data_IF_515120320124
#
_entry.id   IF_515120320124
#
_cell.length_a   1.000
_cell.length_b   1.000
_cell.length_c   1.000
_cell.angle_alpha   90.00
_cell.angle_beta   90.00
_cell.angle_gamma   90.00
#
_symmetry.space_group_name_H-M   'P 1'
#
loop_
_entity.id
_entity.type
_entity.pdbx_description
1 polymer ?
#
# COMPACT_ATOMS: atom_id res chain seq x y z
N UNK A 1 -7.01 -13.03 9.17
CA UNK A 1 -6.98 -11.68 10.15
C UNK A 1 -4.92 -12.00 9.75
N UNK A 2 -4.75 -10.47 9.92
CA UNK A 2 -3.38 -10.09 9.55
C UNK A 2 -2.45 -9.69 10.40
N UNK A 3 -0.92 -9.93 10.49
CA UNK A 3 -0.20 -9.25 11.36
C UNK A 3 0.20 -8.08 10.48
N UNK A 4 0.23 -7.19 11.05
CA UNK A 4 0.79 -5.80 11.22
C UNK A 4 2.55 -5.73 11.51
N UNK A 5 3.65 -5.53 10.89
CA UNK A 5 4.73 -5.70 11.40
C UNK A 5 5.51 -4.42 11.18
N UNK A 6 6.15 -3.14 11.98
CA UNK A 6 5.91 -1.53 12.00
C UNK A 6 7.51 -1.83 13.13
N UNK A 7 8.51 -1.95 12.29
CA UNK A 7 9.78 -1.01 12.38
C UNK A 7 9.68 0.40 12.64
N UNK A 8 10.74 0.79 13.47
CA UNK A 8 10.45 2.75 13.64
C UNK A 8 10.86 3.05 12.66
N UNK A 9 10.22 4.27 11.85
CA UNK A 9 9.82 5.02 11.11
C UNK A 9 11.40 6.06 10.80
N UNK A 10 12.56 5.71 11.02
CA UNK A 10 13.46 6.43 10.69
C UNK A 10 14.34 5.79 9.59
N UNK A 11 14.59 5.98 8.29
CA UNK A 11 15.96 5.91 7.35
C UNK A 11 16.31 4.48 7.43
N UNK A 12 15.98 3.46 8.13
CA UNK A 12 16.63 1.89 8.20
C UNK A 12 16.10 1.36 7.27
N UNK A 13 17.56 1.01 6.63
CA UNK A 13 17.59 0.40 5.02
C UNK A 13 16.93 -1.40 5.75
N UNK A 14 15.89 -1.49 5.57
CA UNK A 14 15.47 -2.52 5.91
C UNK A 14 16.15 -4.14 5.12
N UNK A 15 17.04 -4.06 4.38
CA UNK A 15 17.75 -4.97 3.80
C UNK A 15 18.08 -6.34 5.26
N UNK A 16 17.95 -6.07 6.41
CA UNK A 16 17.50 -7.56 7.36
C UNK A 16 16.07 -8.37 7.09
N UNK A 17 15.44 -7.67 6.43
CA UNK A 17 14.39 -8.96 5.94
C UNK A 17 14.84 -9.72 4.61
N UNK A 18 16.10 -9.54 4.10
CA UNK A 18 16.84 -9.99 3.30
C UNK A 18 17.39 -11.10 3.76
N UNK A 19 17.79 -10.74 4.76
CA UNK A 19 19.36 -11.68 5.45
C UNK A 19 18.92 -13.30 5.57
N UNK A 20 19.44 -14.54 5.81
CA UNK A 20 18.77 -15.46 5.83
C UNK A 20 18.40 -15.75 7.96
N UNK A 21 18.77 -14.76 8.28
CA UNK A 21 18.54 -14.85 9.54
C UNK A 21 16.74 -14.82 9.26
N UNK A 22 16.46 -14.32 8.51
CA UNK A 22 14.86 -13.92 8.25
C UNK A 22 14.14 -15.21 7.42
N UNK A 23 14.81 -16.45 7.56
CA UNK A 23 14.23 -17.35 6.53
C UNK A 23 12.91 -18.19 7.78
N UNK A 24 13.31 -18.38 8.61
CA UNK A 24 12.52 -19.03 9.44
C UNK A 24 10.81 -18.11 9.30
N UNK A 25 10.87 -16.78 9.14
CA UNK A 25 10.17 -16.03 9.68
C UNK A 25 9.01 -16.10 7.85
N UNK A 26 9.78 -16.36 7.24
CA UNK A 26 9.04 -16.38 5.68
C UNK A 26 8.62 -18.02 5.34
N UNK A 27 9.18 -18.20 6.04
CA UNK A 27 8.46 -20.37 6.47
C UNK A 27 7.44 -20.20 6.90
N UNK A 28 7.50 -19.42 8.43
CA UNK A 28 6.04 -19.65 9.20
C UNK A 28 5.08 -18.63 8.20
N UNK A 29 5.23 -17.53 7.22
CA UNK A 29 3.99 -16.87 5.96
C UNK A 29 3.70 -17.79 5.49
N UNK A 30 4.80 -18.99 4.88
CA UNK A 30 3.81 -19.61 3.81
C UNK A 30 3.48 -20.70 4.22
N UNK A 31 3.50 -21.55 5.34
CA UNK A 31 2.88 -22.54 6.12
C UNK A 31 1.81 -21.99 7.00
N UNK A 32 1.46 -20.90 7.18
CA UNK A 32 0.53 -20.52 7.67
C UNK A 32 -0.49 -19.59 6.02
N UNK A 33 0.14 -19.43 5.77
CA UNK A 33 -0.68 -19.07 4.60
C UNK A 33 -0.91 -17.23 5.10
N UNK A 34 -0.28 -16.68 5.93
CA UNK A 34 -0.71 -14.99 6.59
C UNK A 34 -0.28 -14.08 5.44
N UNK A 35 -1.60 -13.15 5.19
CA UNK A 35 -0.89 -11.88 5.05
C UNK A 35 0.19 -11.07 5.20
N UNK A 36 1.22 -10.63 5.00
CA UNK A 36 2.65 -9.73 5.19
C UNK A 36 2.07 -8.50 4.64
N UNK A 37 1.42 -7.73 6.06
CA UNK A 37 1.22 -6.46 5.87
C UNK A 37 2.83 -5.82 6.01
N UNK A 38 3.15 -4.72 5.08
CA UNK A 38 4.24 -4.04 5.76
C UNK A 38 3.76 -2.78 5.35
N UNK A 39 4.33 -1.61 6.44
CA UNK A 39 4.37 -0.37 6.43
C UNK A 39 5.81 -0.02 5.80
N UNK A 40 5.86 0.48 4.19
CA UNK A 40 7.12 0.04 3.48
C UNK A 40 6.67 1.72 2.65
N UNK A 41 8.35 2.48 2.68
CA UNK A 41 8.59 3.75 1.82
C UNK A 41 8.99 3.69 1.18
N UNK A 42 9.50 4.60 0.08
CA UNK A 42 10.31 4.82 -1.06
C UNK A 42 11.76 4.21 -1.26
N UNK A 43 12.56 4.54 -0.06
CA UNK A 43 13.92 3.65 -0.21
C UNK A 43 13.99 2.10 0.40
N UNK A 44 12.68 1.94 0.55
CA UNK A 44 12.77 0.02 0.75
C UNK A 44 12.06 -0.40 -0.42
N UNK A 45 11.35 0.23 -1.21
CA UNK A 45 10.39 -0.41 -2.40
C UNK A 45 11.34 -1.09 -3.35
N UNK A 46 12.67 -1.64 -3.48
CA UNK A 46 13.93 -2.19 -4.05
C UNK A 46 13.59 -3.69 -3.09
N UNK A 47 13.68 -3.72 -1.90
CA UNK A 47 13.60 -4.59 -0.70
C UNK A 47 12.43 -5.68 -0.68
N UNK A 48 10.92 -4.75 -0.92
CA UNK A 48 9.49 -5.09 -1.44
C UNK A 48 9.31 -5.82 -2.32
N UNK A 49 10.20 -5.52 -3.56
CA UNK A 49 9.91 -6.06 -4.90
C UNK A 49 10.50 -7.39 -4.74
N UNK A 50 11.72 -7.22 -4.22
CA UNK A 50 12.57 -8.48 -4.04
C UNK A 50 11.80 -9.86 -3.05
N UNK A 51 11.53 -9.03 -1.84
CA UNK A 51 10.58 -10.14 -1.35
C UNK A 51 9.70 -10.57 -1.78
N UNK A 52 8.68 -9.73 -2.41
CA UNK A 52 7.67 -10.37 -3.12
C UNK A 52 8.11 -11.84 -4.47
N UNK A 53 8.74 -11.13 -4.77
CA UNK A 53 9.80 -12.38 -6.35
C UNK A 53 10.54 -13.25 -5.86
N UNK A 54 11.19 -13.18 -4.33
CA UNK A 54 11.86 -14.33 -4.19
C UNK A 54 10.78 -15.59 -2.89
N UNK A 55 9.65 -15.09 -3.15
CA UNK A 55 8.16 -15.70 -2.02
C UNK A 55 6.75 -15.55 -3.11
N UNK A 56 7.07 -15.86 -4.16
CA UNK A 56 5.72 -15.64 -4.44
C UNK A 56 4.55 -16.30 -4.17
N UNK A 57 4.60 -17.64 -3.41
CA UNK A 57 3.42 -17.79 -2.63
C UNK A 57 2.97 -16.89 -1.44
N UNK A 58 3.48 -16.01 -0.65
CA UNK A 58 3.20 -15.23 0.27
C UNK A 58 2.14 -13.64 -0.30
N UNK A 59 1.12 -13.54 0.14
CA UNK A 59 0.56 -12.65 0.10
C UNK A 59 1.39 -11.14 1.04
N UNK A 60 1.66 -10.28 0.24
CA UNK A 60 1.88 -8.73 -0.02
C UNK A 60 1.30 -7.63 0.48
N UNK A 61 1.15 -6.89 1.26
CA UNK A 61 -0.07 -5.74 1.45
C UNK A 61 1.32 -4.38 1.91
N UNK A 62 1.43 -3.60 1.02
CA UNK A 62 2.12 -2.27 1.38
C UNK A 62 1.26 -1.13 1.56
N UNK A 63 1.25 -0.92 3.20
CA UNK A 63 0.43 -0.03 3.75
C UNK A 63 0.66 1.44 3.31
N UNK A 64 -0.36 2.38 3.25
CA UNK A 64 -0.85 3.78 3.24
C UNK A 64 0.19 4.30 1.56
N UNK A 65 -0.67 3.97 0.79
CA UNK A 65 -0.33 3.81 -0.90
C UNK A 65 1.10 3.82 -0.70
N UNK A 66 2.15 2.94 -0.18
CA UNK A 66 3.61 2.66 0.41
C UNK A 66 4.70 3.92 0.69
N UNK A 67 3.61 4.78 1.30
CA UNK A 67 4.20 5.89 2.29
C UNK A 67 5.00 7.11 1.02
N UNK A 68 4.47 7.75 -0.13
CA UNK A 68 5.29 7.96 -1.02
C UNK A 68 6.00 9.25 -0.36
N UNK A 69 4.87 9.88 0.54
CA UNK A 69 5.75 11.53 1.21
C UNK A 69 6.81 11.18 1.96
N UNK A 70 7.04 10.58 2.34
CA UNK A 70 8.22 10.31 3.19
C UNK A 70 9.62 10.63 2.45
N UNK A 71 10.64 10.79 2.87
CA UNK A 71 11.99 10.70 2.45
C UNK A 71 12.52 10.21 1.68
N UNK A 72 12.92 10.47 0.05
CA UNK A 72 13.24 9.28 -0.62
C UNK A 72 12.06 9.45 -1.79
N UNK A 73 10.70 9.91 -1.50
CA UNK A 73 9.75 10.13 -2.08
C UNK A 73 9.71 10.37 -3.78
N UNK A 74 8.46 9.49 -4.40
CA UNK A 74 8.55 9.89 -6.05
C UNK A 74 8.33 11.58 -5.90
N UNK A 75 9.14 12.33 -7.00
CA UNK A 75 8.46 13.56 -7.20
C UNK A 75 7.27 13.67 -8.01
N UNK A 76 6.41 14.26 -7.50
CA UNK A 76 5.20 14.80 -8.89
C UNK A 76 5.20 14.03 -10.02
N UNK A 77 6.39 14.14 -10.25
CA UNK A 77 6.78 14.22 -12.15
C UNK A 77 7.27 12.60 -12.23
N UNK A 78 7.68 12.00 -10.92
CA UNK A 78 8.19 10.33 -10.91
C UNK A 78 6.83 9.26 -11.70
N UNK A 79 7.12 8.79 -12.25
CA UNK A 79 5.97 7.91 -13.10
C UNK A 79 6.37 6.53 -13.08
N UNK A 80 7.63 6.51 -12.32
CA UNK A 80 7.69 4.76 -12.00
C UNK A 80 7.06 4.41 -10.67
N UNK A 81 6.74 6.17 -10.05
CA UNK A 81 6.66 5.83 -8.37
C UNK A 81 7.59 5.05 -7.60
N UNK A 82 8.72 5.71 -7.46
CA UNK A 82 9.73 5.26 -6.92
C UNK A 82 10.69 4.18 -7.50
N UNK A 83 9.91 3.45 -8.41
CA UNK A 83 10.46 2.22 -8.70
C UNK A 83 9.47 1.32 -8.71
N UNK A 84 8.50 1.44 -7.43
CA UNK A 84 7.63 0.80 -7.00
C UNK A 84 6.57 -0.07 -7.96
N UNK A 85 6.40 0.61 -9.29
CA UNK A 85 5.24 0.23 -10.30
C UNK A 85 6.01 -1.11 -10.90
N UNK A 86 7.50 -1.62 -10.65
CA UNK A 86 8.23 -2.32 -10.72
C UNK A 86 7.22 -3.95 -10.33
N UNK A 87 6.17 -3.38 -9.08
CA UNK A 87 5.45 -4.76 -8.56
C UNK A 87 4.12 -5.45 -9.85
N UNK A 88 4.21 -4.69 -10.89
CA UNK A 88 3.36 -5.55 -12.14
C UNK A 88 3.79 -6.28 -12.61
N UNK A 89 5.10 -6.72 -11.87
CA UNK A 89 5.89 -8.14 -12.08
C UNK A 89 4.99 -9.06 -10.96
N UNK A 90 4.83 -8.80 -10.20
CA UNK A 90 4.88 -9.12 -8.94
C UNK A 90 3.47 -9.28 -8.05
N UNK A 91 2.39 -10.36 -8.80
CA UNK A 91 0.79 -11.01 -8.76
C UNK A 91 0.61 -11.28 -7.10
N UNK A 92 1.84 -11.47 -6.80
CA UNK A 92 1.47 -11.43 -4.82
C UNK A 92 1.49 -10.24 -4.16
N UNK A 93 1.76 -9.01 -4.67
CA UNK A 93 2.11 -7.70 -3.67
C UNK A 93 0.55 -6.47 -4.66
N UNK A 94 -0.23 -6.68 -2.86
CA UNK A 94 -1.31 -5.31 -3.42
C UNK A 94 -0.64 -4.46 -2.46
N UNK A 95 -1.46 -3.18 -2.61
CA UNK A 95 -1.18 -1.78 -2.36
C UNK A 95 -2.40 -1.57 -1.37
N UNK A 96 -2.25 -1.43 -0.39
CA UNK A 96 -3.31 -0.36 0.59
C UNK A 96 -3.55 1.06 0.46
N UNK A 97 -4.58 1.14 -0.56
CA UNK A 97 -5.26 2.61 -0.03
C UNK A 97 -5.87 3.27 1.23
N UNK A 98 -4.48 3.56 1.75
CA UNK A 98 -5.07 4.08 3.16
C UNK A 98 -3.61 5.57 3.25
N UNK A 99 -3.84 6.35 4.84
CA UNK A 99 -3.37 7.14 5.29
C UNK A 99 -3.01 8.18 4.09
N UNK A 100 -4.09 8.73 3.47
CA UNK A 100 -4.15 9.58 2.47
C UNK A 100 -3.89 10.71 2.94
N UNK A 101 -4.25 11.02 4.05
CA UNK A 101 -3.86 12.43 5.47
C UNK A 101 -2.02 12.93 5.32
N UNK A 102 -1.58 11.37 5.24
CA UNK A 102 -0.15 11.27 5.25
C UNK A 102 0.26 11.49 3.70
N UNK A 103 -0.49 11.59 2.50
CA UNK A 103 0.38 11.73 1.34
C UNK A 103 -0.14 13.13 1.00
N UNK A 104 -1.18 14.20 1.86
CA UNK A 104 -1.40 15.23 1.68
C UNK A 104 -0.87 16.70 1.48
N UNK A 105 -1.10 17.74 0.74
CA UNK A 105 -0.38 18.86 1.05
C UNK A 105 -0.97 19.14 1.75
N UNK A 106 -2.41 19.31 2.50
CA UNK A 106 -3.14 19.44 3.81
C UNK A 106 -3.87 18.37 4.06
N UNK A 107 -3.40 17.85 5.71
CA UNK A 107 -3.83 16.66 6.19
C UNK A 107 -5.27 16.71 6.13
N UNK A 108 -6.29 17.57 6.15
CA UNK A 108 -7.37 18.17 6.87
C UNK A 108 -8.27 18.06 5.70
N UNK A 109 -7.73 18.44 4.42
CA UNK A 109 -8.35 18.54 2.49
C UNK A 109 -8.76 16.78 2.48
N UNK A 110 -10.30 16.03 3.02
CA UNK A 110 -10.32 14.87 2.46
C UNK A 110 -10.39 14.87 0.83
N UNK A 111 -10.53 16.19 0.11
CA UNK A 111 -10.34 15.81 -1.51
C UNK A 111 -8.99 15.74 -1.93
N UNK A 112 -8.25 15.71 -1.09
CA UNK A 112 -6.41 15.20 -1.42
C UNK A 112 -6.10 15.47 -2.46
N UNK A 113 -6.01 16.55 -3.44
CA UNK A 113 -5.46 16.16 -4.91
C UNK A 113 -4.24 15.56 -5.05
N UNK A 114 -3.41 15.92 -4.14
CA UNK A 114 -2.42 15.16 -4.22
C UNK A 114 -1.63 13.71 -3.73
N UNK A 115 -3.08 13.46 -3.02
CA UNK A 115 -2.61 12.08 -2.23
C UNK A 115 -3.72 11.27 -3.89
N UNK A 116 -4.28 11.59 -4.16
CA UNK A 116 -5.11 10.88 -5.08
C UNK A 116 -4.42 11.07 -6.72
N UNK A 117 -3.20 11.94 -7.04
CA UNK A 117 -2.65 11.98 -7.87
C UNK A 117 -1.59 10.78 -7.85
N UNK A 118 -0.88 10.29 -6.53
CA UNK A 118 -0.21 9.45 -6.00
C UNK A 118 -0.98 7.96 -6.24
N UNK A 119 -2.94 8.06 -5.85
CA UNK A 119 -3.32 7.01 -6.11
C UNK A 119 -3.78 6.79 -7.56
N UNK A 120 -3.53 8.21 -8.30
CA UNK A 120 -3.77 7.42 -9.98
C UNK A 120 -2.79 7.21 -10.80
N UNK A 121 -1.42 7.29 -9.94
CA UNK A 121 -0.22 6.91 -10.37
C UNK A 121 -0.18 5.00 -10.39
N UNK A 122 -0.50 4.71 -8.88
CA UNK A 122 -1.06 3.30 -8.81
C UNK A 122 -1.72 2.65 -9.88
N UNK A 123 -2.91 3.26 -9.57
CA UNK A 123 -3.90 2.16 -10.21
C UNK A 123 -3.55 2.52 -11.73
N UNK A 124 -3.35 3.18 -12.42
CA UNK A 124 -2.58 3.21 -13.86
C UNK A 124 -1.29 2.37 -14.17
N UNK A 125 -0.03 2.20 -13.31
CA UNK A 125 0.84 1.48 -13.31
C UNK A 125 0.17 -0.10 -12.82
N UNK A 126 -0.53 -0.40 -11.69
CA UNK A 126 -0.68 -1.84 -11.11
C UNK A 126 -2.77 -2.10 -12.06
N UNK A 127 -3.45 -1.29 -11.95
CA UNK A 127 -4.57 -2.31 -12.11
C UNK A 127 -5.76 -2.12 -10.78
N UNK A 128 -6.53 -1.73 -11.28
CA UNK A 128 -7.58 -2.06 -10.04
C UNK A 128 -7.28 -3.11 -8.76
N UNK A 129 -7.28 -3.99 -9.27
CA UNK A 129 -7.60 -5.61 -8.44
C UNK A 129 -6.21 -5.46 -8.08
N UNK A 130 -5.41 -4.82 -7.71
CA UNK A 130 -3.93 -4.95 -6.84
C UNK A 130 -3.79 -3.57 -5.85
N UNK A 131 -5.52 -2.86 -5.84
CA UNK A 131 -5.39 -1.80 -4.41
C UNK A 131 -7.00 -2.07 -3.85
N UNK A 132 -6.47 -2.09 -2.29
CA UNK A 132 -7.92 -2.16 -1.47
C UNK A 132 -7.75 -0.96 -0.81
N UNK A 133 -9.03 -0.85 -0.21
CA UNK A 133 -9.29 0.24 0.59
C UNK A 133 -8.83 0.10 2.14
N UNK A 134 -8.45 1.02 2.86
CA UNK A 134 -8.33 1.23 4.49
C UNK A 134 -8.67 2.85 5.12
N UNK A 135 -9.23 2.85 6.38
CA UNK A 135 -9.42 3.83 7.08
C UNK A 135 -8.39 4.39 7.17
N UNK A 136 -7.23 3.69 7.85
CA UNK A 136 -6.25 3.94 8.63
C UNK A 136 -6.65 4.69 10.04
N UNK A 137 -7.71 4.27 10.64
CA UNK A 137 -8.60 4.48 11.72
C UNK A 137 -7.69 3.25 12.74
N UNK A 138 -7.42 4.39 14.27
CA UNK A 138 -7.42 5.65 14.42
C UNK A 138 -7.15 7.18 13.96
N UNK A 139 -5.67 6.64 13.41
CA UNK A 139 -4.52 7.73 12.94
C UNK A 139 -5.33 9.08 12.12
N UNK A 140 -6.10 8.36 11.02
CA UNK A 140 -6.48 9.48 10.64
C UNK A 140 -7.88 9.99 11.09
N UNK A 141 -8.31 10.20 12.20
CA UNK A 141 -9.33 10.67 12.99
C UNK A 141 -9.04 12.27 13.18
N UNK A 142 -7.20 11.97 13.71
CA UNK A 142 -7.11 13.44 13.46
C UNK A 142 -7.10 14.35 12.58
N UNK A 143 -7.21 14.26 11.39
CA UNK A 143 -7.10 14.95 10.23
C UNK A 143 -8.36 14.84 9.93
N UNK A 144 -9.76 13.82 9.60
CA UNK A 144 -10.72 13.86 9.08
C UNK A 144 -11.29 12.31 9.44
N UNK A 145 -12.85 12.94 9.31
CA UNK A 145 -13.67 11.45 9.52
C UNK A 145 -13.70 10.50 8.87
N UNK A 146 -14.41 9.38 9.48
CA UNK A 146 -13.95 8.29 8.80
C UNK A 146 -15.05 8.53 7.67
N UNK A 147 -16.19 8.97 7.52
CA UNK A 147 -17.09 8.98 6.61
C UNK A 147 -16.16 9.58 5.12
N UNK A 148 -15.18 10.82 5.83
CA UNK A 148 -14.64 11.45 4.58
C UNK A 148 -13.62 10.85 3.95
N UNK A 149 -12.87 9.69 4.79
CA UNK A 149 -11.96 8.80 4.64
C UNK A 149 -12.39 7.71 3.47
N UNK A 150 -13.69 7.40 3.59
CA UNK A 150 -14.64 6.88 2.30
C UNK A 150 -14.93 7.50 1.30
N UNK A 151 -15.27 8.89 1.33
CA UNK A 151 -15.21 9.90 -0.10
C UNK A 151 -14.45 9.74 -0.76
N UNK A 152 -13.00 9.82 0.21
CA UNK A 152 -11.74 10.09 -0.80
C UNK A 152 -11.46 8.99 -2.12
N UNK A 153 -12.37 7.79 -1.77
CA UNK A 153 -12.51 6.88 -2.43
C UNK A 153 -13.53 6.72 -3.51
N UNK A 154 -14.73 6.76 -2.89
CA UNK A 154 -15.80 6.64 -2.88
C UNK A 154 -16.56 8.02 -4.11
N UNK A 155 -15.88 9.37 -3.84
CA UNK A 155 -16.40 10.62 -4.73
C UNK A 155 -15.11 10.83 -5.12
N UNK A 156 -14.10 10.98 -4.80
CA UNK A 156 -13.52 11.89 -5.51
C UNK A 156 -11.45 10.82 -6.43
N UNK A 157 -11.90 9.79 -6.45
CA UNK A 157 -11.29 8.76 -7.09
C UNK A 157 -11.97 8.39 -8.61
N UNK A 158 -12.07 9.83 -9.10
CA UNK A 158 -13.17 9.74 -10.23
C UNK A 158 -12.76 9.21 -11.37
N UNK A 159 -11.31 8.37 -11.39
CA UNK A 159 -11.17 7.05 -12.63
C UNK A 159 -11.49 5.83 -12.13
N UNK A 160 -11.97 5.58 -11.36
CA UNK A 160 -12.45 4.46 -10.82
C UNK A 160 -13.37 4.37 -11.46
N UNK A 161 -14.20 3.44 -12.32
CA UNK A 161 -15.64 3.17 -12.69
C UNK A 161 -16.31 2.24 -11.66
N UNK A 162 -17.55 1.64 -12.13
CA UNK A 162 -18.33 1.38 -10.64
C UNK A 162 -17.54 -0.20 -9.89
N UNK A 163 -17.60 -1.05 -11.46
CA UNK A 163 -16.75 -2.16 -10.94
C UNK A 163 -15.19 -1.90 -10.36
N UNK A 164 -14.26 -1.12 -10.66
CA UNK A 164 -13.27 -1.20 -10.09
C UNK A 164 -13.35 -0.18 -9.01
N UNK A 165 -13.94 0.35 -8.45
CA UNK A 165 -14.56 1.09 -7.12
C UNK A 165 -14.84 -0.14 -6.39
N UNK A 166 -15.97 -1.16 -6.30
CA UNK A 166 -16.02 -2.34 -5.79
C UNK A 166 -15.14 -3.10 -5.44
N UNK A 167 -14.09 -3.45 -6.28
CA UNK A 167 -12.55 -4.25 -6.12
C UNK A 167 -12.15 -3.26 -5.14
N UNK A 168 -11.87 -2.09 -5.24
CA UNK A 168 -10.67 -1.14 -4.12
C UNK A 168 -11.81 -0.89 -2.67
N UNK A 169 -13.00 -1.14 -2.89
CA UNK A 169 -13.49 -0.72 -1.47
C UNK A 169 -14.08 -2.10 -1.11
N UNK A 170 -13.98 -3.46 -1.37
CA UNK A 170 -13.91 -4.68 -0.57
C UNK A 170 -13.37 -5.67 -1.40
N UNK A 171 -13.84 -6.32 -2.61
CA UNK A 171 -13.91 -7.24 -3.18
C UNK A 171 -12.10 -7.56 -2.86
N UNK A 172 -11.29 -7.11 -3.49
CA UNK A 172 -9.45 -7.23 -3.29
C UNK A 172 -9.12 -7.47 -1.78
N UNK A 173 -9.62 -6.58 -0.82
CA UNK A 173 -9.65 -7.09 0.46
C UNK A 173 -10.18 -8.38 0.80
N UNK A 174 -11.49 -8.90 0.16
CA UNK A 174 -12.15 -10.33 0.74
C UNK A 174 -10.99 -11.16 0.05
N UNK A 175 -10.54 -11.05 -1.11
CA UNK A 175 -10.04 -12.06 -1.98
C UNK A 175 -8.49 -12.28 -1.40
N UNK A 176 -7.56 -11.01 -0.78
CA UNK A 176 -6.75 -11.05 -0.31
C UNK A 176 -6.57 -11.69 1.25
N UNK A 177 -7.36 -11.35 1.64
CA UNK A 177 -7.41 -11.61 3.08
C UNK A 177 -8.54 -13.16 2.99
N UNK A 178 -9.06 -13.85 2.47
CA UNK A 178 -9.75 -14.87 2.34
C UNK A 178 -11.44 -15.11 3.11
N UNK A 179 -11.99 -13.49 2.77
CA UNK A 179 -13.13 -13.46 3.75
C UNK A 179 -14.22 -13.57 2.79
#
# INVERSE_FOLDING_TARGET
>A
MGTSYCPPMRDEKRQWMLEEACDALWQAYKDTGLVCNLQIGPSNYGILLELAQRHPEIRFVANHLALPALVGGPDAQDETYGGLLQAAACPNLSIKASGFYAAAATSWDFRCPQALGFFSRLLKGLGADRLLWGSDWPPVGRHVTYRQSLEIIRTFAAELDEGDRAKVLGENAARVYGI
#
